data_IF_535969156056
#
_entry.id   IF_535969156056
#
_cell.length_a   1.000
_cell.length_b   1.000
_cell.length_c   1.000
_cell.angle_alpha   90.00
_cell.angle_beta   90.00
_cell.angle_gamma   90.00
#
_symmetry.space_group_name_H-M   'P 1'
#
loop_
_entity.id
_entity.type
_entity.pdbx_description
1 polymer ?
#
# COMPACT_ATOMS: atom_id res chain seq x y z
N UNK A 1 -21.88 7.08 9.02
CA UNK A 1 -21.29 8.02 8.84
C UNK A 1 -21.14 8.46 10.28
N UNK A 2 -19.79 8.34 10.41
CA UNK A 2 -18.57 8.91 11.58
C UNK A 2 -18.53 10.91 10.83
N UNK A 3 -19.25 11.65 10.81
CA UNK A 3 -18.43 13.23 10.35
C UNK A 3 -17.58 13.73 11.50
N UNK A 4 -16.79 13.20 10.68
CA UNK A 4 -15.17 14.08 11.73
C UNK A 4 -15.78 15.40 11.12
N UNK A 5 -15.25 16.49 11.53
CA UNK A 5 -15.67 17.68 10.85
C UNK A 5 -14.31 18.20 10.25
N UNK A 6 -14.95 18.77 9.46
CA UNK A 6 -13.61 19.33 8.06
C UNK A 6 -12.67 19.92 9.13
N UNK A 7 -11.07 19.79 8.85
CA UNK A 7 -9.78 20.48 8.73
C UNK A 7 -9.83 21.86 8.40
N UNK A 8 -9.84 22.79 10.03
CA UNK A 8 -10.13 24.39 10.02
C UNK A 8 -9.27 24.39 11.03
N UNK A 9 -8.88 26.20 10.94
CA UNK A 9 -8.31 26.89 11.74
C UNK A 9 -8.79 26.63 13.02
N UNK A 10 -8.42 26.62 14.29
CA UNK A 10 -9.66 26.76 15.61
C UNK A 10 -9.95 28.07 16.06
N UNK A 11 -8.98 29.58 15.81
CA UNK A 11 -8.74 30.45 16.03
C UNK A 11 -8.58 31.86 14.31
N UNK A 12 -9.43 32.15 14.09
CA UNK A 12 -9.20 32.63 12.46
C UNK A 12 -8.70 34.11 12.90
N UNK A 13 -8.45 34.61 14.00
CA UNK A 13 -8.59 36.06 14.51
C UNK A 13 -6.85 36.25 14.73
N UNK A 14 -5.95 34.83 14.69
CA UNK A 14 -4.65 34.64 14.86
C UNK A 14 -4.05 35.29 13.41
N UNK A 15 -2.75 36.30 13.41
CA UNK A 15 -1.85 35.85 11.78
C UNK A 15 -1.14 34.86 11.47
N UNK A 16 -0.36 35.31 10.61
CA UNK A 16 0.67 34.01 9.98
C UNK A 16 1.77 34.91 11.10
N UNK A 17 2.03 35.70 11.36
CA UNK A 17 3.00 36.41 12.20
C UNK A 17 3.14 35.86 13.79
N UNK A 18 1.97 35.92 14.00
CA UNK A 18 1.65 35.21 15.32
C UNK A 18 1.72 34.06 15.52
N UNK A 19 1.78 32.70 14.74
CA UNK A 19 1.92 31.48 14.44
C UNK A 19 3.11 31.23 14.19
N UNK A 20 4.18 31.99 13.78
CA UNK A 20 5.29 32.20 13.36
C UNK A 20 6.41 32.56 14.58
N UNK A 21 5.51 32.55 15.39
CA UNK A 21 6.46 33.17 16.67
C UNK A 21 6.53 31.64 17.97
N UNK A 22 5.74 31.17 17.28
CA UNK A 22 5.51 29.52 18.25
C UNK A 22 5.97 28.59 17.66
N UNK A 23 5.92 28.57 15.71
CA UNK A 23 5.88 27.34 14.99
C UNK A 23 6.41 28.04 13.78
N UNK A 24 7.27 26.31 13.18
CA UNK A 24 8.29 26.89 12.19
C UNK A 24 7.39 27.66 11.01
N UNK A 25 7.63 28.10 10.07
CA UNK A 25 7.58 29.01 8.41
C UNK A 25 6.71 28.00 8.13
N UNK A 26 7.24 26.50 7.87
CA UNK A 26 6.28 25.64 7.01
C UNK A 26 4.95 25.07 7.87
N UNK A 27 5.03 25.25 8.96
CA UNK A 27 4.02 25.34 9.94
C UNK A 27 2.91 26.38 9.82
N UNK A 28 3.10 27.31 9.86
CA UNK A 28 2.70 28.72 9.42
C UNK A 28 1.96 28.73 7.98
N UNK A 29 2.93 28.27 7.34
CA UNK A 29 2.43 27.83 5.76
C UNK A 29 1.03 27.07 5.83
N UNK A 30 1.49 26.23 6.21
CA UNK A 30 0.04 25.38 6.41
C UNK A 30 -0.87 26.02 7.10
N UNK A 31 -0.82 26.58 8.03
CA UNK A 31 -2.41 27.41 8.93
C UNK A 31 -2.32 28.11 8.06
N UNK A 32 -1.72 29.16 7.75
CA UNK A 32 -2.39 30.12 6.48
C UNK A 32 -2.84 29.72 5.46
N UNK A 33 -2.66 28.61 4.53
CA UNK A 33 -3.78 27.88 3.61
C UNK A 33 -4.85 27.30 4.17
N UNK A 34 -4.95 26.83 5.52
CA UNK A 34 -6.02 26.26 6.34
C UNK A 34 -7.11 27.68 6.59
N UNK A 35 -6.72 28.42 6.68
CA UNK A 35 -7.24 29.64 7.01
C UNK A 35 -7.79 30.56 5.47
N UNK A 36 -7.33 30.52 4.91
CA UNK A 36 -7.52 30.86 3.63
C UNK A 36 -8.78 29.77 2.87
N UNK A 37 -8.36 28.80 3.42
CA UNK A 37 -9.96 27.90 2.76
C UNK A 37 -11.08 28.00 3.60
N UNK A 38 -10.95 28.26 4.79
CA UNK A 38 -11.69 28.37 5.88
C UNK A 38 -12.62 29.19 5.44
N UNK A 39 -11.64 30.63 5.04
CA UNK A 39 -12.52 32.39 4.91
C UNK A 39 -13.71 31.56 3.76
N UNK A 40 -12.84 31.04 2.46
CA UNK A 40 -13.56 30.71 1.40
C UNK A 40 -14.67 30.45 1.27
N UNK A 41 -14.32 29.09 2.36
CA UNK A 41 -15.83 28.03 2.49
C UNK A 41 -16.75 28.66 3.27
N UNK A 42 -16.86 30.56 3.57
CA UNK A 42 -17.81 30.88 3.87
C UNK A 42 -18.00 31.69 3.11
N UNK A 43 -17.46 32.39 1.96
CA UNK A 43 -17.78 33.44 1.02
C UNK A 43 -19.02 32.79 0.16
N UNK A 44 -19.39 34.31 -0.43
CA UNK A 44 -20.78 33.37 -1.76
C UNK A 44 -19.81 33.02 -2.77
N UNK A 45 -20.21 32.21 -3.23
CA UNK A 45 -19.93 31.95 -4.60
C UNK A 45 -19.84 33.10 -5.54
N UNK A 46 -18.83 32.66 -6.98
CA UNK A 46 -18.47 33.64 -7.73
C UNK A 46 -19.99 33.60 -8.90
N UNK A 47 -19.88 34.93 -9.33
CA UNK A 47 -20.99 34.78 -10.17
C UNK A 47 -20.49 34.96 -11.62
N UNK A 48 -20.86 34.57 -12.75
CA UNK A 48 -20.40 34.37 -14.42
C UNK A 48 -21.27 34.73 -15.00
N UNK A 49 -21.19 35.44 -16.36
CA UNK A 49 -22.16 35.57 -16.82
C UNK A 49 -21.37 34.65 -17.89
N UNK A 50 -22.13 33.73 -18.68
CA UNK A 50 -21.65 32.81 -19.79
C UNK A 50 -23.04 33.21 -20.82
N UNK A 51 -22.20 33.00 -21.59
CA UNK A 51 -22.30 33.06 -23.06
C UNK A 51 -22.35 31.78 -24.29
N UNK A 52 -23.38 31.08 -24.76
CA UNK A 52 -22.86 30.68 -25.59
C UNK A 52 -23.20 30.83 -26.92
N UNK A 53 -22.65 30.61 -27.99
CA UNK A 53 -22.98 30.91 -29.48
C UNK A 53 -23.26 29.18 -29.91
N UNK A 54 -24.36 29.23 -31.04
CA UNK A 54 -24.22 27.96 -32.15
C UNK A 54 -24.43 28.53 -32.92
N UNK A 55 -23.78 28.24 -34.00
CA UNK A 55 -23.83 28.72 -35.28
C UNK A 55 -23.98 27.51 -36.69
N UNK A 56 -25.19 27.32 -37.15
CA UNK A 56 -25.32 26.21 -38.14
C UNK A 56 -25.24 27.12 -39.42
N UNK A 57 -24.34 26.10 -40.39
CA UNK A 57 -23.62 26.02 -41.68
C UNK A 57 -24.40 25.11 -42.52
N UNK A 58 -25.08 25.06 -43.04
CA UNK A 58 -25.81 24.28 -43.70
C UNK A 58 -25.79 22.65 -43.49
N UNK A 59 -24.85 21.93 -43.34
CA UNK A 59 -25.05 20.57 -42.10
C UNK A 59 -24.07 20.32 -41.16
N UNK A 60 -22.97 21.32 -41.04
CA UNK A 60 -22.57 21.59 -39.74
C UNK A 60 -23.14 22.54 -38.63
N UNK A 61 -22.52 22.26 -37.52
CA UNK A 61 -22.84 23.01 -36.29
C UNK A 61 -21.51 23.38 -35.53
N UNK A 62 -21.33 24.21 -35.91
CA UNK A 62 -20.70 25.17 -34.99
C UNK A 62 -20.95 25.56 -33.61
N UNK A 63 -19.90 25.34 -32.23
CA UNK A 63 -20.32 26.20 -30.41
C UNK A 63 -19.28 26.46 -29.87
N UNK A 64 -19.59 27.73 -29.77
CA UNK A 64 -18.57 28.45 -28.77
C UNK A 64 -19.24 28.96 -27.69
N UNK A 65 -18.32 28.65 -26.67
CA UNK A 65 -19.03 29.01 -25.15
C UNK A 65 -17.56 30.14 -24.58
N UNK A 66 -18.07 31.55 -23.90
CA UNK A 66 -17.59 31.79 -23.15
C UNK A 66 -18.12 32.73 -21.49
N UNK A 67 -17.11 33.12 -21.20
CA UNK A 67 -17.67 33.29 -19.85
C UNK A 67 -16.95 34.66 -19.48
N UNK A 68 -17.77 35.30 -18.80
CA UNK A 68 -17.36 36.43 -17.38
C UNK A 68 -17.64 36.77 -16.37
N UNK A 69 -16.59 36.94 -15.30
CA UNK A 69 -16.67 37.16 -14.19
C UNK A 69 -17.40 37.98 -13.76
N UNK A 70 -18.69 38.43 -13.14
CA UNK A 70 -19.11 39.40 -12.45
C UNK A 70 -19.27 40.36 -10.92
N UNK A 71 -19.18 38.40 -10.25
CA UNK A 71 -18.95 38.67 -8.82
C UNK A 71 -17.90 37.99 -8.85
N UNK A 72 -16.25 38.11 -8.09
CA UNK A 72 -15.57 37.22 -8.00
C UNK A 72 -15.99 36.21 -6.60
N UNK A 73 -16.99 36.60 -5.34
CA UNK A 73 -16.95 35.62 -4.39
C UNK A 73 -15.57 35.10 -3.70
N UNK A 74 -15.81 34.18 -3.43
CA UNK A 74 -14.46 33.64 -2.83
C UNK A 74 -13.41 33.53 -3.77
N UNK A 75 -13.33 33.51 -4.80
CA UNK A 75 -12.33 33.63 -6.35
C UNK A 75 -11.17 34.85 -6.26
N UNK A 76 -11.86 36.11 -5.23
CA UNK A 76 -10.97 36.62 -4.50
C UNK A 76 -9.80 36.82 -3.98
N UNK A 77 -10.05 35.51 -2.70
CA UNK A 77 -8.84 35.10 -2.63
C UNK A 77 -8.18 34.14 -2.95
N UNK A 78 -8.60 33.11 -4.25
CA UNK A 78 -7.74 32.30 -4.90
C UNK A 78 -8.00 32.95 -6.45
N UNK A 79 -7.22 33.81 -6.89
CA UNK A 79 -6.99 34.66 -8.18
C UNK A 79 -6.12 33.52 -9.39
N UNK A 80 -5.23 32.54 -8.67
CA UNK A 80 -5.14 32.00 -9.75
C UNK A 80 -5.69 30.78 -9.99
N UNK A 81 -6.53 30.48 -9.54
CA UNK A 81 -7.82 29.71 -9.99
C UNK A 81 -8.57 29.91 -11.40
N UNK A 82 -8.87 31.31 -11.05
CA UNK A 82 -9.28 32.08 -12.56
C UNK A 82 -9.08 31.83 -13.57
N UNK A 83 -7.22 31.69 -13.92
CA UNK A 83 -6.68 31.22 -14.87
C UNK A 83 -6.62 30.28 -15.73
N UNK A 84 -7.01 29.65 -15.11
CA UNK A 84 -6.92 28.27 -15.79
C UNK A 84 -8.56 27.32 -16.16
N UNK A 85 -9.71 28.49 -15.82
CA UNK A 85 -10.84 27.88 -16.28
C UNK A 85 -11.31 28.88 -17.34
N UNK A 86 -10.93 30.00 -18.41
CA UNK A 86 -11.55 30.73 -18.73
C UNK A 86 -11.30 30.69 -20.60
N UNK A 87 -11.88 30.43 -21.10
CA UNK A 87 -12.16 31.46 -22.35
C UNK A 87 -12.96 32.44 -22.21
N UNK A 88 -12.34 33.84 -22.07
CA UNK A 88 -12.78 35.15 -21.72
C UNK A 88 -13.81 35.50 -23.04
N UNK A 89 -15.03 36.45 -22.24
CA UNK A 89 -15.91 37.07 -23.07
C UNK A 89 -15.02 38.14 -23.71
N UNK A 90 -15.23 38.47 -24.86
CA UNK A 90 -14.75 39.88 -24.86
C UNK A 90 -15.48 41.08 -24.14
N UNK A 91 -14.85 41.77 -23.94
CA UNK A 91 -15.33 42.87 -22.08
C UNK A 91 -16.50 44.43 -23.78
N UNK A 92 -15.93 44.35 -24.80
CA UNK A 92 -16.99 44.76 -25.52
C UNK A 92 -18.20 44.48 -25.58
N UNK A 93 -19.19 44.89 -24.86
CA UNK A 93 -20.82 44.72 -25.31
C UNK A 93 -21.52 44.76 -26.63
N UNK A 94 -21.22 45.59 -27.50
CA UNK A 94 -21.50 45.78 -28.64
C UNK A 94 -20.71 44.25 -29.81
N UNK A 95 -20.08 43.84 -29.29
CA UNK A 95 -19.45 42.46 -30.08
C UNK A 95 -20.25 41.69 -29.82
N UNK A 96 -20.67 40.87 -28.01
CA UNK A 96 -21.45 40.13 -27.34
C UNK A 96 -22.75 40.42 -28.06
N UNK A 97 -23.49 41.45 -28.48
CA UNK A 97 -24.93 41.71 -29.20
C UNK A 97 -24.18 41.79 -30.57
N UNK A 98 -23.89 41.49 -31.25
CA UNK A 98 -23.30 40.97 -33.03
C UNK A 98 -23.18 39.88 -32.74
N UNK A 99 -22.57 39.30 -31.89
CA UNK A 99 -22.95 37.80 -31.63
C UNK A 99 -24.08 37.19 -31.63
N UNK A 100 -25.02 37.40 -31.29
CA UNK A 100 -25.94 37.03 -30.80
C UNK A 100 -27.49 36.84 -31.67
N UNK A 101 -27.24 37.67 -32.81
CA UNK A 101 -28.37 38.24 -33.80
C UNK A 101 -27.38 37.97 -34.90
N UNK A 102 -26.55 38.17 -35.70
CA UNK A 102 -25.91 38.64 -36.95
C UNK A 102 -25.42 37.32 -37.45
N UNK A 103 -25.31 37.32 -39.14
CA UNK A 103 -24.87 36.91 -39.47
C UNK A 103 -23.40 36.06 -39.32
N UNK A 104 -22.94 35.12 -39.14
CA UNK A 104 -21.25 34.88 -38.96
C UNK A 104 -20.42 34.57 -40.32
N UNK A 105 -19.58 35.08 -40.42
CA UNK A 105 -18.40 34.95 -41.66
C UNK A 105 -17.43 33.98 -41.10
N UNK A 106 -17.08 32.92 -41.72
CA UNK A 106 -16.09 31.95 -41.98
C UNK A 106 -14.99 32.67 -42.07
N UNK A 107 -13.80 32.84 -41.49
CA UNK A 107 -12.25 33.68 -41.58
C UNK A 107 -11.74 32.36 -41.98
N UNK A 108 -11.67 31.25 -41.35
CA UNK A 108 -10.84 30.40 -41.53
C UNK A 108 -11.39 28.83 -40.69
N UNK A 109 -10.67 27.54 -40.64
CA UNK A 109 -10.83 26.54 -40.27
C UNK A 109 -9.72 25.46 -40.50
N UNK A 110 -9.54 25.13 -39.18
CA UNK A 110 -8.00 24.44 -38.52
C UNK A 110 -8.35 23.45 -38.25
N UNK A 111 -7.94 21.95 -38.39
CA UNK A 111 -8.24 20.69 -38.19
C UNK A 111 -7.44 20.91 -36.73
N UNK A 112 -7.95 20.76 -35.68
CA UNK A 112 -7.21 20.43 -34.40
C UNK A 112 -7.65 18.88 -33.92
N UNK A 113 -6.13 17.75 -34.54
CA UNK A 113 -6.52 16.51 -34.15
C UNK A 113 -5.79 16.33 -32.63
N UNK A 114 -7.04 16.04 -31.96
CA UNK A 114 -6.82 16.05 -30.14
C UNK A 114 -6.67 14.29 -30.29
N UNK A 115 -5.14 14.13 -29.70
CA UNK A 115 -4.65 12.89 -29.54
C UNK A 115 -4.95 12.78 -27.95
N UNK A 116 -5.74 11.58 -27.89
CA UNK A 116 -6.02 11.38 -26.09
C UNK A 116 -5.08 10.69 -25.39
N UNK A 117 -4.06 11.65 -25.54
CA UNK A 117 -2.83 11.10 -24.53
C UNK A 117 -3.09 10.46 -23.50
N UNK A 118 -2.85 9.23 -23.26
CA UNK A 118 -3.30 8.20 -21.91
C UNK A 118 -2.47 9.05 -20.67
N UNK A 119 -3.41 8.50 -19.57
CA UNK A 119 -2.95 9.13 -18.24
C UNK A 119 -1.35 9.30 -18.08
N UNK A 120 -1.29 10.74 -18.14
CA UNK A 120 0.32 10.86 -17.71
C UNK A 120 0.79 10.60 -16.83
N UNK A 121 2.36 10.75 -16.58
CA UNK A 121 2.42 10.92 -14.91
C UNK A 121 2.37 11.57 -13.95
N UNK A 122 2.26 11.00 -12.68
CA UNK A 122 1.23 11.65 -11.92
C UNK A 122 2.26 12.63 -10.52
N UNK A 123 1.87 13.62 -10.16
CA UNK A 123 2.16 14.14 -9.27
C UNK A 123 1.89 13.69 -7.47
N UNK A 124 2.70 13.92 -6.83
CA UNK A 124 1.81 13.42 -5.07
C UNK A 124 0.57 13.72 -4.90
N UNK A 125 -0.22 15.47 -5.73
CA UNK A 125 -1.22 15.45 -5.54
C UNK A 125 -2.23 14.67 -6.23
N UNK A 126 -1.40 14.58 -7.33
CA UNK A 126 -2.55 13.81 -8.35
C UNK A 126 -2.94 12.25 -7.79
N UNK A 127 -1.81 11.84 -7.36
CA UNK A 127 -1.80 10.14 -6.81
C UNK A 127 -2.51 10.43 -5.75
N UNK A 128 -2.73 10.88 -4.75
CA UNK A 128 -3.65 11.48 -3.83
C UNK A 128 -4.91 11.13 -4.51
N UNK A 129 -5.43 12.65 -5.17
CA UNK A 129 -6.47 12.18 -5.89
C UNK A 129 -6.81 11.46 -6.69
N UNK A 130 -6.34 10.27 -7.45
CA UNK A 130 -6.44 9.24 -8.39
C UNK A 130 -7.32 8.15 -7.18
N UNK A 131 -6.04 8.08 -5.91
CA UNK A 131 -6.33 6.95 -4.89
C UNK A 131 -7.98 7.26 -4.45
N UNK A 132 -8.30 8.28 -3.58
CA UNK A 132 -9.42 8.92 -3.63
C UNK A 132 -10.96 8.91 -4.62
N UNK A 133 -10.62 9.00 -5.66
CA UNK A 133 -11.51 8.44 -6.54
C UNK A 133 -11.75 7.15 -7.26
N UNK A 134 -10.71 6.02 -6.75
CA UNK A 134 -10.64 4.68 -7.01
C UNK A 134 -11.27 4.40 -5.73
N UNK A 135 -11.27 4.42 -5.00
CA UNK A 135 -11.22 4.72 -3.52
C UNK A 135 -10.57 3.37 -2.86
N UNK A 136 -9.32 3.94 -3.01
CA UNK A 136 -8.12 3.00 -2.44
C UNK A 136 -7.34 4.63 -1.89
N UNK A 137 -7.14 3.42 -0.29
CA UNK A 137 -6.99 4.21 0.83
C UNK A 137 -8.09 5.22 1.89
N UNK A 138 -7.46 5.81 2.25
CA UNK A 138 -8.19 6.38 4.07
C UNK A 138 -7.20 7.72 4.00
N UNK A 139 -8.04 9.05 4.65
CA UNK A 139 -7.24 10.20 5.27
C UNK A 139 -5.90 9.89 5.86
N UNK A 140 -6.43 8.54 6.60
CA UNK A 140 -5.58 8.01 7.45
C UNK A 140 -3.71 7.38 7.06
N UNK A 141 -4.19 7.22 5.52
CA UNK A 141 -3.39 6.15 5.00
C UNK A 141 -2.69 6.96 3.64
N UNK A 142 -3.55 7.97 3.26
CA UNK A 142 -2.35 9.02 2.29
C UNK A 142 -0.81 9.08 2.41
N UNK A 143 -0.51 9.72 3.51
CA UNK A 143 0.89 10.36 3.95
C UNK A 143 1.53 8.99 3.91
N UNK A 144 1.42 7.72 4.51
CA UNK A 144 1.86 6.62 4.50
C UNK A 144 1.88 5.88 2.94
N UNK A 145 1.26 5.95 2.09
CA UNK A 145 0.97 5.97 1.14
C UNK A 145 2.06 6.71 -0.10
N UNK A 146 2.08 7.48 0.56
CA UNK A 146 2.79 8.86 -0.58
C UNK A 146 4.68 8.34 -0.05
N UNK A 147 4.66 8.21 1.39
CA UNK A 147 5.93 7.95 1.97
C UNK A 147 6.63 6.19 1.09
N UNK A 148 5.23 5.36 0.84
CA UNK A 148 5.52 3.90 0.80
C UNK A 148 6.36 4.23 -0.75
N UNK A 149 5.68 5.53 -1.66
CA UNK A 149 6.49 5.38 -3.03
C UNK A 149 7.94 6.48 -3.29
N UNK A 150 8.03 7.48 -2.36
CA UNK A 150 9.63 7.52 -1.75
C UNK A 150 10.24 5.88 -1.36
N UNK A 151 10.13 5.31 -0.81
CA UNK A 151 10.52 4.28 -0.77
C UNK A 151 10.78 3.24 -2.00
N UNK A 152 9.56 2.85 -2.74
CA UNK A 152 9.68 2.68 -3.89
C UNK A 152 11.22 3.14 -4.74
N UNK A 153 11.37 4.49 -4.85
CA UNK A 153 12.51 5.64 -5.57
C UNK A 153 13.42 4.98 -4.52
N UNK A 154 13.39 4.79 -3.91
CA UNK A 154 15.07 4.44 -2.84
C UNK A 154 15.78 2.92 -3.40
N UNK A 155 15.03 1.96 -3.46
CA UNK A 155 14.68 0.75 -4.17
C UNK A 155 14.81 0.79 -6.08
N UNK A 156 14.70 1.82 -6.45
CA UNK A 156 14.79 2.00 -7.63
C UNK A 156 13.72 1.32 -9.10
N UNK A 157 12.59 1.17 -8.07
CA UNK A 157 11.15 1.27 -8.83
C UNK A 157 10.62 2.03 -9.57
N UNK A 158 10.61 3.59 -8.92
CA UNK A 158 9.91 4.43 -8.96
C UNK A 158 11.52 5.46 -9.33
N UNK A 159 10.97 6.56 -10.05
CA UNK A 159 12.18 7.68 -10.40
C UNK A 159 11.18 9.18 -10.51
N UNK A 160 11.80 10.31 -9.79
CA UNK A 160 10.97 11.43 -10.29
C UNK A 160 11.35 12.41 -11.58
N UNK A 161 10.48 12.60 -12.77
CA UNK A 161 10.54 13.50 -13.59
C UNK A 161 11.26 14.52 -13.33
N UNK A 162 11.61 15.56 -14.46
CA UNK A 162 11.70 17.41 -13.98
C UNK A 162 10.44 17.83 -13.61
N UNK A 163 9.28 17.46 -13.22
CA UNK A 163 8.84 18.35 -13.27
C UNK A 163 8.10 17.72 -11.61
N UNK A 164 8.69 16.90 -11.01
CA UNK A 164 8.42 16.16 -9.90
C UNK A 164 7.18 15.22 -9.78
N UNK A 165 6.72 14.43 -11.08
CA UNK A 165 5.97 13.78 -11.30
C UNK A 165 6.44 12.14 -11.30
N UNK A 166 6.27 10.93 -10.64
CA UNK A 166 6.45 9.52 -10.60
C UNK A 166 6.46 9.08 -11.89
N UNK A 167 7.20 8.20 -12.13
CA UNK A 167 7.85 7.76 -13.26
C UNK A 167 8.55 5.99 -13.18
N UNK A 168 7.57 5.45 -13.17
CA UNK A 168 8.02 3.95 -13.84
C UNK A 168 9.60 3.66 -13.94
N UNK A 169 10.30 2.68 -13.45
CA UNK A 169 11.48 2.64 -14.28
C UNK A 169 11.85 1.11 -14.33
N UNK A 170 12.65 0.74 -15.69
CA UNK A 170 12.60 -0.59 -16.24
C UNK A 170 11.81 -1.96 -15.01
N UNK A 171 13.34 -1.55 -13.86
CA UNK A 171 13.41 -2.37 -12.47
C UNK A 171 11.50 -2.54 -12.13
N UNK A 172 11.10 -1.26 -11.92
CA UNK A 172 9.71 -1.06 -11.78
C UNK A 172 8.77 -2.01 -12.20
N UNK A 173 9.17 -1.65 -14.01
CA UNK A 173 7.86 -2.18 -14.95
C UNK A 173 7.83 -4.00 -15.09
N UNK A 174 9.27 -4.29 -14.67
CA UNK A 174 9.49 -5.96 -14.13
C UNK A 174 8.93 -6.82 -13.50
N UNK A 175 8.88 -5.62 -12.19
CA UNK A 175 8.57 -5.79 -10.75
C UNK A 175 6.57 -5.64 -11.44
N UNK A 176 6.23 -5.01 -11.47
CA UNK A 176 4.88 -4.50 -12.09
C UNK A 176 3.99 -5.94 -12.66
N UNK A 177 4.72 -6.60 -13.90
CA UNK A 177 4.32 -7.48 -14.63
C UNK A 177 4.68 -9.27 -13.97
N UNK A 178 5.34 -8.75 -12.79
CA UNK A 178 4.96 -10.14 -12.01
C UNK A 178 4.08 -9.97 -10.71
N UNK A 179 3.83 -8.56 -10.37
CA UNK A 179 2.82 -8.23 -9.26
C UNK A 179 0.85 -8.66 -10.39
N UNK A 180 0.96 -8.11 -11.37
CA UNK A 180 -0.34 -8.07 -12.34
C UNK A 180 0.13 -9.90 -12.77
N UNK A 181 -0.05 -10.52 -12.09
CA UNK A 181 -0.77 -11.89 -12.05
C UNK A 181 -2.27 -11.99 -12.55
N UNK A 182 -2.51 -12.34 -13.55
CA UNK A 182 -4.30 -12.31 -13.74
C UNK A 182 -4.46 -13.76 -12.82
N UNK A 183 -3.65 -14.82 -12.67
CA UNK A 183 -4.47 -16.10 -11.73
C UNK A 183 -4.60 -15.73 -10.24
N UNK A 184 -3.79 -14.25 -9.67
CA UNK A 184 -3.63 -13.49 -8.54
C UNK A 184 -4.11 -12.48 -8.43
N UNK A 185 -5.46 -11.87 -8.79
CA UNK A 185 -5.56 -10.35 -8.67
C UNK A 185 -5.38 -9.51 -7.71
N UNK A 186 -4.56 -9.92 -7.00
CA UNK A 186 -4.46 -9.20 -5.62
C UNK A 186 -4.62 -7.83 -5.26
N UNK A 187 -3.49 -7.32 -6.71
CA UNK A 187 -2.97 -5.61 -6.83
C UNK A 187 -3.55 -5.59 -7.76
N UNK A 188 -4.90 -5.64 -7.89
CA UNK A 188 -5.97 -5.12 -8.80
C UNK A 188 -6.46 -3.79 -8.21
N UNK A 189 -6.49 -2.40 -8.55
CA UNK A 189 -7.37 -1.39 -7.72
C UNK A 189 -8.96 -1.61 -7.38
N UNK A 190 -9.87 -2.87 -8.29
CA UNK A 190 -10.90 -2.96 -7.79
C UNK A 190 -11.02 -4.21 -6.38
N UNK A 191 -9.65 -4.61 -6.70
CA UNK A 191 -9.47 -5.54 -5.34
C UNK A 191 -9.67 -4.76 -3.93
N UNK A 192 -8.17 -3.88 -4.01
CA UNK A 192 -8.06 -2.73 -3.09
C UNK A 192 -9.42 -2.44 -2.44
N UNK A 193 -10.09 -1.79 -3.77
CA UNK A 193 -11.25 -0.63 -3.46
C UNK A 193 -12.52 -1.97 -2.45
N UNK A 194 -12.42 -2.95 -2.49
CA UNK A 194 -13.77 -3.84 -2.09
C UNK A 194 -12.80 -4.30 -1.13
N UNK A 195 -11.86 -4.22 -1.20
CA UNK A 195 -11.05 -4.60 0.86
C UNK A 195 -11.22 -3.63 1.88
N UNK A 196 -11.18 -2.44 0.68
CA UNK A 196 -11.49 -0.83 1.98
C UNK A 196 -12.93 -0.52 2.13
N UNK A 197 -13.32 -1.04 1.41
CA UNK A 197 -15.13 -1.11 1.20
C UNK A 197 -15.68 -2.15 2.64
N UNK A 198 -15.23 -3.34 2.79
CA UNK A 198 -15.38 -3.92 3.64
C UNK A 198 -14.63 -3.72 4.99
N UNK A 199 -13.59 -3.23 4.95
CA UNK A 199 -12.96 -2.28 6.28
C UNK A 199 -13.98 -1.04 7.10
N UNK A 200 -14.45 -0.85 5.79
CA UNK A 200 -15.20 0.33 6.84
C UNK A 200 -16.98 -0.15 7.20
N UNK A 201 -16.92 -1.22 6.82
CA UNK A 201 -18.12 -1.98 6.89
C UNK A 201 -18.00 -3.15 8.53
N UNK A 202 -16.85 -2.80 8.56
CA UNK A 202 -16.35 -3.67 10.13
C UNK A 202 -16.53 -2.71 10.77
N UNK A 203 -16.50 -1.50 10.55
CA UNK A 203 -16.21 -0.16 11.92
C UNK A 203 -17.44 0.72 11.47
N UNK A 204 -18.48 0.02 10.64
CA UNK A 204 -19.94 0.24 11.22
C UNK A 204 -20.73 -0.69 11.49
N UNK A 205 -20.34 -2.26 12.22
CA UNK A 205 -20.53 -2.95 12.35
C UNK A 205 -21.32 -4.01 11.48
N UNK A 206 -21.24 -3.60 10.23
CA UNK A 206 -22.36 -4.54 9.57
C UNK A 206 -21.45 -5.77 8.93
N UNK A 207 -20.23 -5.89 9.27
CA UNK A 207 -19.63 -7.09 9.06
C UNK A 207 -18.81 -7.31 10.00
N UNK A 208 -18.40 -8.65 10.20
CA UNK A 208 -17.29 -9.49 11.40
C UNK A 208 -16.24 -8.90 10.55
N UNK A 209 -14.94 -9.15 11.34
CA UNK A 209 -13.55 -8.88 11.02
C UNK A 209 -13.16 -10.37 10.33
N UNK A 210 -13.80 -11.74 11.11
CA UNK A 210 -13.57 -12.93 10.58
C UNK A 210 -13.91 -13.41 9.09
N UNK A 211 -15.18 -12.48 9.22
CA UNK A 211 -16.04 -12.78 7.88
C UNK A 211 -15.02 -11.87 6.61
N UNK A 212 -14.76 -10.88 6.92
CA UNK A 212 -13.74 -10.21 5.97
C UNK A 212 -12.74 -11.12 6.00
N UNK A 213 -11.79 -11.42 6.52
CA UNK A 213 -10.71 -12.32 6.90
C UNK A 213 -10.86 -13.55 5.96
N UNK A 214 -12.21 -14.04 6.05
CA UNK A 214 -12.02 -15.70 5.56
C UNK A 214 -12.62 -15.16 3.76
N UNK A 215 -13.05 -14.40 3.61
CA UNK A 215 -13.32 -14.12 2.09
C UNK A 215 -12.56 -13.25 1.62
N UNK A 216 -11.44 -12.94 2.09
CA UNK A 216 -10.35 -12.54 1.08
C UNK A 216 -8.95 -13.39 1.36
N UNK A 217 -8.61 -14.09 2.41
CA UNK A 217 -7.92 -15.29 2.41
C UNK A 217 -7.99 -16.88 1.51
N UNK A 218 -10.03 -16.59 1.59
CA UNK A 218 -10.28 -17.69 0.36
C UNK A 218 -9.66 -17.28 -1.22
N UNK A 219 -9.42 -16.51 -1.44
CA UNK A 219 -9.08 -16.13 -2.77
C UNK A 219 -7.72 -16.39 -3.29
N UNK A 220 -6.78 -16.70 -2.34
CA UNK A 220 -5.40 -17.09 -2.33
C UNK A 220 -5.48 -18.80 -2.74
N UNK A 221 -4.69 -19.01 -4.00
CA UNK A 221 -4.65 -20.59 -4.71
C UNK A 221 -3.92 -21.51 -3.47
N UNK A 222 -4.71 -21.96 -2.93
CA UNK A 222 -4.26 -23.04 -2.20
C UNK A 222 -4.42 -22.97 -0.84
N UNK A 223 -5.40 -21.84 -0.32
CA UNK A 223 -5.97 -21.47 1.12
C UNK A 223 -7.23 -21.70 1.30
N UNK A 224 -7.65 -22.92 2.07
CA UNK A 224 -8.65 -23.28 2.30
C UNK A 224 -9.12 -22.58 3.46
N UNK A 225 -9.58 -21.69 3.73
CA UNK A 225 -9.78 -20.34 4.36
C UNK A 225 -11.18 -21.25 5.73
N UNK A 226 -10.18 -22.18 6.61
CA UNK A 226 -11.21 -22.47 7.61
C UNK A 226 -10.95 -21.87 8.84
N UNK A 227 -11.18 -20.78 9.12
CA UNK A 227 -11.46 -19.77 10.31
C UNK A 227 -12.33 -19.15 10.61
N UNK A 228 -12.67 -20.08 11.91
CA UNK A 228 -13.69 -20.28 13.33
C UNK A 228 -14.28 -19.00 13.22
N UNK A 229 -15.20 -18.84 13.58
CA UNK A 229 -16.61 -17.80 13.92
C UNK A 229 -15.92 -16.87 14.88
N UNK A 230 -15.83 -17.18 16.03
CA UNK A 230 -15.74 -17.18 16.96
C UNK A 230 -13.67 -17.56 17.29
N UNK A 231 -12.85 -17.31 16.11
CA UNK A 231 -11.49 -17.56 16.39
C UNK A 231 -10.66 -15.95 16.88
N UNK A 232 -11.72 -14.87 16.54
CA UNK A 232 -11.21 -13.14 16.93
C UNK A 232 -11.21 -12.83 18.09
N UNK A 233 -11.14 -13.34 19.31
CA UNK A 233 -10.94 -12.91 20.35
C UNK A 233 -10.30 -11.54 20.61
N UNK A 234 -10.56 -10.89 21.73
CA UNK A 234 -10.17 -9.29 21.58
C UNK A 234 -8.79 -9.48 21.63
N UNK A 235 -8.22 -9.17 21.23
CA UNK A 235 -6.31 -8.85 21.64
C UNK A 235 -6.61 -7.85 22.45
N UNK A 236 -6.07 -8.56 24.06
CA UNK A 236 -5.75 -7.96 24.91
C UNK A 236 -4.18 -7.61 24.68
N UNK A 237 -3.91 -5.98 24.53
CA UNK A 237 -2.43 -5.86 24.53
C UNK A 237 -1.50 -5.94 26.10
N UNK A 238 -1.84 -7.28 26.31
CA UNK A 238 -1.08 -7.88 26.99
C UNK A 238 0.22 -9.10 26.64
N UNK A 239 0.81 -8.58 25.42
CA UNK A 239 1.68 -9.67 25.27
C UNK A 239 3.37 -9.20 25.57
N UNK A 240 4.14 -9.48 26.37
CA UNK A 240 5.38 -9.10 27.53
C UNK A 240 6.23 -9.97 25.89
N UNK A 241 7.30 -8.75 25.75
CA UNK A 241 8.35 -9.44 24.83
C UNK A 241 9.57 -10.50 25.26
N UNK A 242 9.68 -11.61 24.02
CA UNK A 242 10.63 -11.96 24.18
C UNK A 242 11.77 -11.90 24.71
N UNK A 243 12.48 -12.28 25.67
CA UNK A 243 13.30 -11.76 26.83
C UNK A 243 14.92 -12.85 26.03
N UNK A 244 15.82 -12.42 26.34
CA UNK A 244 17.28 -13.13 25.88
C UNK A 244 18.14 -12.77 26.78
N UNK A 245 18.92 -13.44 27.54
CA UNK A 245 19.93 -13.10 28.40
C UNK A 245 20.32 -11.49 29.10
N UNK A 246 19.10 -10.72 29.51
CA UNK A 246 19.69 -9.46 30.12
C UNK A 246 19.89 -8.19 29.32
N UNK A 247 19.42 -8.28 27.72
CA UNK A 247 19.48 -7.46 27.17
C UNK A 247 18.47 -7.12 26.27
N UNK A 248 17.49 -6.08 26.07
CA UNK A 248 17.08 -5.32 25.39
C UNK A 248 17.22 -5.35 24.05
N UNK A 249 16.70 -6.43 23.12
CA UNK A 249 16.96 -5.99 21.45
C UNK A 249 15.53 -5.35 21.24
N UNK A 250 15.16 -4.32 21.65
CA UNK A 250 14.28 -3.42 20.82
C UNK A 250 14.80 -2.46 19.95
N UNK A 251 14.75 -2.39 18.93
CA UNK A 251 13.50 -1.04 18.16
C UNK A 251 12.82 -1.29 17.30
N UNK A 252 11.40 -0.99 17.99
CA UNK A 252 10.03 -1.40 17.65
C UNK A 252 10.18 -1.46 16.03
N UNK A 253 9.57 -2.39 15.57
CA UNK A 253 8.70 -2.60 14.27
C UNK A 253 7.41 -1.53 14.01
N UNK A 254 7.62 -1.02 12.75
CA UNK A 254 7.05 0.11 12.21
C UNK A 254 5.75 -0.89 11.67
N UNK A 255 4.42 0.06 12.08
CA UNK A 255 3.13 -0.87 11.63
C UNK A 255 2.63 -2.21 10.42
N UNK A 256 3.86 -1.61 9.79
CA UNK A 256 3.57 -2.61 8.45
C UNK A 256 3.76 -4.14 8.77
N UNK A 257 3.65 -4.40 9.91
CA UNK A 257 3.97 -5.60 10.46
C UNK A 257 3.15 -6.79 10.43
N UNK A 258 2.31 -7.13 9.73
CA UNK A 258 1.03 -8.19 9.32
C UNK A 258 1.38 -8.94 10.50
N UNK A 259 0.69 -9.31 11.55
CA UNK A 259 0.04 -10.28 12.49
C UNK A 259 -0.48 -10.98 11.65
N UNK A 260 -0.24 -12.23 11.29
CA UNK A 260 -1.38 -13.51 10.92
C UNK A 260 -2.05 -13.33 12.60
N UNK A 261 -3.28 -14.05 12.64
CA UNK A 261 -3.66 -13.57 13.96
C UNK A 261 -2.73 -15.01 14.94
N UNK A 262 -3.12 -15.19 16.10
CA UNK A 262 -2.31 -16.31 16.78
C UNK A 262 -2.85 -18.16 16.33
N UNK A 263 -4.03 -17.89 16.05
CA UNK A 263 -5.27 -18.60 15.64
C UNK A 263 -4.91 -19.55 13.96
N UNK A 264 -4.45 -18.25 12.83
CA UNK A 264 -3.75 -18.85 12.03
C UNK A 264 -2.72 -19.78 11.86
N UNK A 265 -3.39 -21.08 12.41
CA UNK A 265 -1.95 -22.29 11.97
C UNK A 265 -1.88 -22.29 10.37
N UNK A 266 -0.85 -21.94 10.14
CA UNK A 266 -0.53 -22.47 8.48
C UNK A 266 -0.61 -23.85 8.48
N UNK A 267 -0.63 -25.02 9.18
CA UNK A 267 -1.33 -26.17 9.59
C UNK A 267 -2.19 -26.02 8.36
N UNK A 268 -3.40 -25.28 9.11
CA UNK A 268 -4.84 -25.35 8.53
C UNK A 268 -5.26 -24.84 7.41
N UNK A 269 -4.54 -24.23 7.17
CA UNK A 269 -4.12 -23.19 5.63
C UNK A 269 -3.51 -24.09 4.26
N UNK A 270 -2.81 -25.05 4.74
CA UNK A 270 -2.08 -25.95 3.35
C UNK A 270 -2.99 -27.39 3.30
N UNK A 271 -2.65 -27.80 2.34
CA UNK A 271 -3.43 -28.96 2.05
C UNK A 271 -2.29 -30.08 2.80
N UNK A 272 -3.42 -31.11 3.38
CA UNK A 272 -2.15 -31.92 3.93
C UNK A 272 -1.23 -32.91 3.23
N UNK A 273 -1.67 -32.41 1.79
CA UNK A 273 -0.76 -33.23 0.78
C UNK A 273 0.51 -32.45 0.46
N UNK A 274 0.52 -31.12 0.81
CA UNK A 274 1.76 -29.84 0.50
C UNK A 274 3.01 -30.23 1.07
N UNK A 275 3.87 -30.15 -0.06
CA UNK A 275 5.30 -30.44 0.41
C UNK A 275 5.78 -29.61 1.29
N UNK A 276 5.72 -28.52 1.47
CA UNK A 276 6.00 -27.95 2.73
C UNK A 276 5.64 -28.73 3.83
N UNK A 277 4.47 -29.41 4.39
CA UNK A 277 4.06 -30.02 5.37
C UNK A 277 4.38 -31.44 5.87
N UNK A 278 5.09 -32.15 4.65
CA UNK A 278 5.57 -33.20 4.44
C UNK A 278 7.30 -32.59 5.03
N UNK A 279 7.59 -31.67 4.63
CA UNK A 279 9.39 -31.07 5.24
C UNK A 279 9.37 -30.94 6.79
N UNK A 280 7.97 -30.04 6.76
CA UNK A 280 7.91 -29.74 9.06
C UNK A 280 7.25 -30.73 9.49
N UNK A 281 7.32 -31.74 8.95
CA UNK A 281 6.84 -33.06 9.56
C UNK A 281 8.09 -33.90 9.56
N UNK A 282 8.75 -33.99 9.00
CA UNK A 282 10.42 -34.53 8.34
C UNK A 282 11.22 -33.75 9.32
N UNK A 283 11.05 -32.88 9.14
CA UNK A 283 12.15 -31.61 10.67
C UNK A 283 11.91 -32.21 11.84
N UNK A 284 10.18 -31.61 12.16
CA UNK A 284 10.02 -31.98 13.41
C UNK A 284 10.26 -33.35 13.76
N UNK A 285 9.65 -34.32 13.34
CA UNK A 285 10.51 -35.86 13.61
C UNK A 285 11.42 -36.24 14.25
N UNK A 286 13.00 -35.85 13.02
CA UNK A 286 13.97 -36.16 12.95
C UNK A 286 14.68 -35.02 14.42
N UNK A 287 14.41 -33.70 14.50
CA UNK A 287 14.39 -32.77 15.92
C UNK A 287 14.09 -33.82 16.96
N UNK A 288 12.71 -34.06 17.31
CA UNK A 288 12.41 -34.92 18.27
C UNK A 288 12.82 -35.99 18.62
N UNK A 289 13.55 -36.95 17.80
CA UNK A 289 14.20 -38.17 17.69
C UNK A 289 15.73 -38.12 17.94
N UNK A 290 16.11 -37.05 18.10
CA UNK A 290 17.81 -36.33 18.55
C UNK A 290 18.03 -35.58 19.68
N UNK A 291 17.30 -34.65 19.73
CA UNK A 291 17.06 -33.83 20.74
C UNK A 291 16.12 -34.25 21.91
N UNK A 292 15.80 -35.55 21.54
CA UNK A 292 14.13 -35.90 22.36
C UNK A 292 13.16 -34.67 22.50
N UNK A 293 12.07 -34.94 23.44
CA UNK A 293 10.89 -34.46 23.30
C UNK A 293 11.05 -32.85 23.82
N UNK A 294 10.68 -32.13 23.15
CA UNK A 294 10.46 -30.05 23.44
C UNK A 294 10.39 -30.04 25.17
N UNK A 295 11.32 -29.60 25.38
CA UNK A 295 11.38 -28.77 26.53
C UNK A 295 11.31 -27.52 27.04
N UNK A 296 10.50 -27.20 27.64
CA UNK A 296 9.68 -26.43 28.24
C UNK A 296 10.92 -24.56 28.10
N UNK A 297 12.33 -25.16 27.71
CA UNK A 297 13.24 -24.35 27.74
C UNK A 297 13.08 -23.23 26.36
N UNK A 298 13.18 -22.18 26.53
CA UNK A 298 13.00 -20.94 26.07
C UNK A 298 14.23 -20.80 24.81
N UNK A 299 15.72 -20.96 25.01
CA UNK A 299 16.93 -21.14 24.78
C UNK A 299 16.58 -22.59 23.84
N UNK A 300 16.25 -24.27 23.87
CA UNK A 300 16.34 -24.82 23.64
C UNK A 300 15.16 -24.99 22.30
N UNK A 301 14.02 -23.80 22.63
CA UNK A 301 13.15 -23.49 21.20
C UNK A 301 13.56 -23.20 20.21
N UNK A 302 14.58 -21.71 20.68
CA UNK A 302 15.39 -20.92 19.86
C UNK A 302 16.44 -21.96 19.06
N UNK A 303 17.33 -22.54 19.48
CA UNK A 303 18.39 -23.43 19.07
C UNK A 303 17.55 -24.72 17.83
N UNK A 304 16.67 -25.07 18.31
CA UNK A 304 15.75 -26.10 17.60
C UNK A 304 15.27 -25.33 16.43
N UNK A 305 14.44 -24.20 16.39
CA UNK A 305 14.44 -23.11 14.78
C UNK A 305 15.52 -22.93 14.37
N UNK A 306 16.85 -22.66 14.98
CA UNK A 306 17.98 -22.69 14.21
C UNK A 306 18.58 -23.78 13.15
N UNK A 307 18.13 -24.48 14.22
CA UNK A 307 18.93 -25.97 13.09
C UNK A 307 17.64 -26.07 12.39
N UNK A 308 16.54 -26.26 11.79
CA UNK A 308 16.03 -26.17 10.98
C UNK A 308 15.82 -25.36 9.82
N UNK A 309 16.19 -23.97 10.35
CA UNK A 309 16.49 -22.91 9.31
C UNK A 309 17.94 -23.33 8.71
N UNK A 310 19.11 -23.84 9.44
CA UNK A 310 20.31 -24.30 8.39
C UNK A 310 20.26 -25.63 7.72
N UNK A 311 19.09 -26.33 8.46
CA UNK A 311 19.08 -27.27 7.40
C UNK A 311 18.13 -27.18 6.45
N UNK A 312 17.19 -26.50 6.11
CA UNK A 312 16.29 -25.52 5.24
C UNK A 312 17.16 -24.78 4.70
N UNK A 313 18.10 -24.12 4.56
CA UNK A 313 19.02 -23.17 3.94
C UNK A 313 20.06 -24.31 2.85
N UNK A 314 20.32 -25.12 3.36
CA UNK A 314 21.65 -26.31 2.65
C UNK A 314 20.70 -27.23 1.92
N UNK A 315 19.81 -27.18 2.59
CA UNK A 315 18.80 -28.18 1.43
C UNK A 315 18.17 -27.00 -0.14
N UNK A 316 17.75 -25.86 -0.02
CA UNK A 316 17.37 -25.35 -0.62
C UNK A 316 18.36 -24.43 -1.53
N UNK A 317 19.92 -24.57 -1.44
CA UNK A 317 20.71 -24.24 -1.86
C UNK A 317 21.14 -22.96 -1.57
N UNK A 318 20.88 -22.13 -0.13
CA UNK A 318 20.93 -21.11 0.30
C UNK A 318 22.56 -21.87 0.70
N UNK A 319 23.70 -20.83 0.50
CA UNK A 319 25.12 -21.55 1.09
C UNK A 319 25.16 -20.25 2.24
N UNK A 320 24.75 -18.89 2.14
CA UNK A 320 25.58 -17.93 2.86
C UNK A 320 24.09 -17.41 3.75
N UNK A 321 24.76 -17.07 5.40
CA UNK A 321 24.26 -16.77 6.57
C UNK A 321 23.18 -15.65 6.11
N UNK A 322 24.06 -14.72 5.84
CA UNK A 322 23.10 -13.53 5.49
C UNK A 322 21.79 -13.74 4.44
N UNK A 323 22.05 -14.38 3.64
CA UNK A 323 20.59 -14.34 2.82
C UNK A 323 20.20 -15.44 3.25
N UNK A 324 19.77 -16.45 4.11
CA UNK A 324 19.20 -17.58 4.31
C UNK A 324 18.60 -16.79 5.91
N UNK A 325 19.39 -15.74 6.52
CA UNK A 325 18.62 -14.41 7.47
C UNK A 325 17.51 -14.00 6.94
N UNK A 326 18.23 -12.95 5.53
CA UNK A 326 17.20 -12.15 4.65
C UNK A 326 15.90 -12.70 4.23
N UNK A 327 16.40 -13.81 3.87
CA UNK A 327 15.03 -14.61 3.14
C UNK A 327 13.55 -15.03 4.62
N UNK A 328 14.38 -15.80 5.69
CA UNK A 328 13.48 -15.98 6.82
C UNK A 328 13.00 -14.38 7.30
N UNK A 329 13.53 -13.40 7.15
CA UNK A 329 12.38 -12.26 7.75
C UNK A 329 11.20 -11.68 6.51
N UNK A 330 11.23 -12.24 5.26
CA UNK A 330 10.57 -11.94 4.37
C UNK A 330 9.50 -13.05 3.74
N UNK A 331 9.78 -14.36 3.61
CA UNK A 331 9.53 -15.80 3.33
C UNK A 331 8.47 -16.24 4.76
N UNK A 332 7.43 -15.92 4.06
CA UNK A 332 6.00 -16.51 5.26
C UNK A 332 6.09 -18.24 5.45
N UNK A 333 6.39 -18.35 3.93
CA UNK A 333 6.79 -20.17 3.68
C UNK A 333 7.93 -20.54 4.71
N UNK A 334 9.14 -20.04 4.53
CA UNK A 334 10.29 -20.41 5.12
C UNK A 334 10.53 -20.31 6.60
N UNK A 335 9.85 -19.47 7.12
CA UNK A 335 9.60 -19.23 8.35
C UNK A 335 8.16 -20.30 8.91
N UNK A 336 7.62 -20.28 8.16
CA UNK A 336 6.67 -21.44 8.77
C UNK A 336 6.99 -23.21 8.76
N UNK A 337 7.73 -23.31 8.12
CA UNK A 337 8.60 -24.22 7.87
C UNK A 337 9.47 -24.45 9.08
N UNK A 338 10.90 -23.28 9.53
CA UNK A 338 11.16 -23.67 10.54
C UNK A 338 10.48 -23.42 11.69
N UNK A 339 9.60 -23.57 11.74
CA UNK A 339 8.58 -22.64 13.02
C UNK A 339 8.82 -21.68 13.58
N UNK A 340 8.86 -20.25 12.76
CA UNK A 340 8.41 -19.27 13.14
C UNK A 340 7.52 -19.04 13.35
N UNK A 341 7.09 -18.21 14.25
CA UNK A 341 6.06 -17.13 13.87
C UNK A 341 5.92 -16.31 13.20
N UNK A 342 4.88 -15.33 12.53
CA UNK A 342 4.73 -14.50 11.62
C UNK A 342 5.26 -12.79 11.86
N UNK A 343 5.59 -13.39 13.72
CA UNK A 343 6.20 -11.96 14.28
C UNK A 343 7.32 -12.61 15.11
N UNK A 344 7.66 -13.53 14.94
CA UNK A 344 9.12 -14.12 15.16
C UNK A 344 10.28 -13.27 15.15
N UNK A 345 11.47 -12.37 16.15
CA UNK A 345 12.44 -12.13 15.48
C UNK A 345 13.26 -12.86 14.39
N UNK A 346 13.93 -13.00 13.58
CA UNK A 346 14.93 -13.82 13.03
C UNK A 346 16.20 -13.31 13.28
N UNK A 347 17.12 -14.60 14.11
CA UNK A 347 18.35 -13.85 14.21
C UNK A 347 19.11 -13.22 13.61
N UNK A 348 20.21 -12.09 14.00
CA UNK A 348 21.82 -12.08 13.46
C UNK A 348 22.26 -13.15 13.03
N UNK A 349 23.05 -12.78 11.80
CA UNK A 349 23.86 -13.53 11.05
C UNK A 349 24.90 -14.39 11.95
N UNK A 350 25.52 -13.58 12.98
CA UNK A 350 26.28 -13.97 13.77
C UNK A 350 25.83 -14.45 14.99
N UNK A 351 24.47 -14.04 15.80
CA UNK A 351 24.33 -14.98 16.57
C UNK A 351 23.21 -16.71 16.18
N UNK A 352 23.15 -16.40 14.71
CA UNK A 352 22.60 -17.84 14.09
C UNK A 352 23.74 -18.38 13.75
N UNK A 353 24.85 -18.02 13.33
CA UNK A 353 26.33 -18.77 13.27
C UNK A 353 26.62 -19.82 14.76
N UNK A 354 26.72 -19.04 15.83
CA UNK A 354 26.86 -19.33 17.32
C UNK A 354 25.79 -20.80 17.41
N UNK A 355 24.59 -20.16 17.12
CA UNK A 355 23.68 -21.47 17.96
C UNK A 355 23.47 -22.66 16.98
N UNK A 356 24.17 -22.77 15.78
CA UNK A 356 24.80 -24.17 14.88
C UNK A 356 25.77 -24.06 14.44
N UNK A 357 26.63 -23.65 15.30
CA UNK A 357 28.08 -23.70 15.32
C UNK A 357 28.84 -25.56 16.05
N UNK A 358 27.97 -25.84 16.96
CA UNK A 358 28.19 -26.92 17.51
C UNK A 358 27.23 -27.98 16.92
N UNK A 359 26.73 -27.89 15.99
CA UNK A 359 25.51 -28.63 15.49
C UNK A 359 26.04 -29.73 14.07
N UNK A 360 26.55 -29.33 13.49
CA UNK A 360 26.88 -29.60 12.20
C UNK A 360 26.85 -31.04 11.64
N UNK A 361 27.36 -31.97 12.49
CA UNK A 361 26.64 -33.69 12.16
C UNK A 361 25.22 -33.37 11.73
N UNK A 362 24.71 -32.99 13.23
CA UNK A 362 23.18 -33.37 13.68
C UNK A 362 22.41 -32.57 11.90
N UNK A 363 23.13 -31.10 11.76
CA UNK A 363 22.31 -30.40 10.32
C UNK A 363 22.90 -31.35 9.03
N UNK A 364 23.68 -32.26 8.83
CA UNK A 364 23.89 -32.53 7.94
C UNK A 364 22.82 -33.89 7.57
N UNK A 365 22.50 -34.31 9.08
CA UNK A 365 21.53 -35.62 8.81
C UNK A 365 20.67 -35.17 8.78
N UNK A 366 19.86 -33.88 8.99
CA UNK A 366 18.51 -33.34 8.58
C UNK A 366 18.38 -33.29 7.41
N UNK A 367 19.32 -32.59 6.84
CA UNK A 367 19.76 -32.21 5.07
C UNK A 367 19.50 -33.25 4.29
N UNK A 368 20.20 -34.43 4.71
CA UNK A 368 19.97 -35.69 4.10
C UNK A 368 18.54 -36.58 3.83
N UNK A 369 18.35 -36.81 5.25
CA UNK A 369 16.64 -36.68 5.20
C UNK A 369 15.45 -35.60 4.58
N UNK A 370 15.97 -34.83 4.89
CA UNK A 370 14.77 -34.03 3.73
C UNK A 370 15.25 -34.08 2.38
N UNK A 371 16.54 -34.45 1.83
CA UNK A 371 17.11 -34.22 0.53
C UNK A 371 15.94 -35.57 -0.08
N UNK A 372 15.25 -36.55 0.90
CA UNK A 372 14.77 -37.60 0.42
C UNK A 372 13.72 -37.16 0.42
N UNK A 373 12.50 -36.49 1.21
CA UNK A 373 11.38 -36.34 1.08
C UNK A 373 11.29 -34.84 0.10
N UNK A 374 12.54 -34.17 -0.30
CA UNK A 374 12.11 -33.56 -1.82
C UNK A 374 12.08 -33.94 -2.86
N UNK A 375 12.38 -35.31 -2.83
CA UNK A 375 12.96 -36.05 -4.05
C UNK A 375 11.44 -36.20 -4.80
N UNK A 376 10.24 -36.32 -3.68
CA UNK A 376 9.31 -37.04 -3.96
C UNK A 376 8.15 -36.33 -4.83
N UNK A 377 8.13 -34.39 -4.49
CA UNK A 377 7.96 -33.31 -5.03
C UNK A 377 9.02 -32.17 -5.61
N UNK A 378 10.14 -33.02 -7.03
CA UNK A 378 10.39 -31.26 -7.30
C UNK A 378 9.94 -30.12 -8.05
N UNK A 379 8.76 -30.04 -8.45
CA UNK A 379 7.79 -29.02 -8.33
C UNK A 379 7.76 -27.81 -7.63
N UNK A 380 7.13 -28.15 -6.26
CA UNK A 380 7.26 -27.38 -5.25
C UNK A 380 8.28 -26.67 -4.88
N UNK A 381 9.21 -27.29 -4.82
CA UNK A 381 10.65 -27.34 -4.72
C UNK A 381 11.31 -26.16 -5.45
N UNK A 382 11.30 -26.30 -6.85
CA UNK A 382 11.56 -25.17 -7.68
C UNK A 382 10.41 -24.19 -7.52
N UNK A 383 9.22 -24.38 -7.15
CA UNK A 383 8.67 -23.25 -6.59
C UNK A 383 8.85 -22.08 -5.54
N UNK A 384 9.64 -22.93 -4.26
CA UNK A 384 10.11 -22.21 -3.09
C UNK A 384 11.27 -21.81 -2.99
N UNK A 385 12.54 -22.26 -4.36
CA UNK A 385 13.10 -21.30 -4.36
C UNK A 385 13.16 -20.27 -5.87
N UNK A 386 12.44 -20.34 -6.78
CA UNK A 386 12.03 -18.99 -7.14
C UNK A 386 11.73 -18.33 -5.94
#
# INVERSE_FOLDING_TARGET
MTTHPNITVADASLTKDDIERFYSKEHAEVWALLRKAGQASKMRPPIFEVVSIVANCENQTAQARGRRQVEPGWTELYPEEEATLNRELPDDPTLLEALSSGPLAIEGADVIETRNEGAGPLGVADLIRVMKNEHIGRPSTYASHVEAMFECMDLGWLSLDGAGRFRVTEAGRVLLDVLADPELPLFDKAYTAELEADLDAIERGEKTPAHVLRRHLGRLPGVEANIPQDALETISETDEPAWHEGEMVHRAAPISTVYLPAEIDPENVLAPTHPLRLLRTTFNTLIRDALGPAQPNRAEACRRKACRAAALGRVMGSVDREKLVERLQLDLGWRWVVGLAPSDKVWSADVFGELVSGESDFIANLVAAAGGAIGQDPRGVANMRR
#
